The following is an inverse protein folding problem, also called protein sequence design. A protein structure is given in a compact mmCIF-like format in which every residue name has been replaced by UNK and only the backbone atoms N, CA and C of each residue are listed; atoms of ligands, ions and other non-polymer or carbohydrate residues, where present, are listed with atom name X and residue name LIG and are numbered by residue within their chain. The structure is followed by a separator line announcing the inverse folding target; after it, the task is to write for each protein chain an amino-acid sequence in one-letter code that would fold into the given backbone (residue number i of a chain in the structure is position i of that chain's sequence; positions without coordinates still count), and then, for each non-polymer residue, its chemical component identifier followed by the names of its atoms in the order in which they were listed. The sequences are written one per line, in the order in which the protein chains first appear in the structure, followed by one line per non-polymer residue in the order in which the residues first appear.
data_IF_687476771399
#
_entry.id   IF_687476771399
#
_cell.length_a   1.000
_cell.length_b   1.000
_cell.length_c   1.000
_cell.angle_alpha   90.00
_cell.angle_beta   90.00
_cell.angle_gamma   90.00
#
_symmetry.space_group_name_H-M   'P 1'
#
loop_
_entity.id
_entity.type
_entity.pdbx_description
1 polymer ?
#
# COMPACT_ATOMS: atom_id res chain seq x y z
N UNK A 1 38.89 11.10 24.28
CA UNK A 1 38.47 11.97 23.46
C UNK A 1 38.59 11.81 21.94
N UNK A 2 39.43 11.21 21.56
CA UNK A 2 39.52 10.40 19.91
C UNK A 2 38.74 9.48 19.78
N UNK A 3 38.62 8.60 20.94
CA UNK A 3 37.68 7.11 20.43
C UNK A 3 35.84 6.80 20.73
N UNK A 4 35.92 8.48 21.68
CA UNK A 4 34.51 8.89 21.55
C UNK A 4 33.85 9.39 20.23
N UNK A 5 34.94 10.30 19.73
CA UNK A 5 34.27 11.27 18.48
C UNK A 5 34.45 10.05 16.89
N UNK A 6 35.49 8.75 16.87
CA UNK A 6 35.19 7.55 16.36
C UNK A 6 34.08 7.06 16.47
N UNK A 7 33.45 6.94 17.59
CA UNK A 7 32.24 5.79 17.86
C UNK A 7 31.05 6.40 17.33
N UNK A 8 30.91 7.81 17.23
CA UNK A 8 30.07 8.80 17.12
C UNK A 8 30.26 8.99 15.88
N UNK A 9 31.20 9.37 14.87
CA UNK A 9 30.70 9.87 13.53
C UNK A 9 29.99 8.14 13.11
N UNK A 10 31.23 7.50 13.25
CA UNK A 10 30.39 6.25 12.88
C UNK A 10 29.10 5.51 13.04
N UNK A 11 28.63 5.73 14.27
CA UNK A 11 27.12 5.31 14.35
C UNK A 11 25.97 6.72 13.69
N UNK A 12 26.36 7.95 13.63
CA UNK A 12 25.64 8.94 12.58
C UNK A 12 25.96 8.31 11.00
N UNK A 13 26.99 7.68 10.54
CA UNK A 13 27.47 7.52 9.23
C UNK A 13 26.60 6.09 9.38
N UNK A 14 26.57 4.79 9.71
CA UNK A 14 25.65 3.86 9.58
C UNK A 14 23.98 4.14 9.38
N UNK A 15 23.95 5.24 10.63
CA UNK A 15 22.16 5.59 10.39
C UNK A 15 22.02 6.37 9.20
N UNK A 16 22.69 7.15 8.75
CA UNK A 16 22.62 8.07 7.37
C UNK A 16 22.48 6.78 6.50
N UNK A 17 23.40 6.11 6.19
CA UNK A 17 23.17 5.22 5.09
C UNK A 17 21.85 4.19 5.10
N UNK A 18 21.30 3.72 6.41
CA UNK A 18 20.20 3.11 6.89
C UNK A 18 19.07 3.80 6.41
N UNK A 19 19.07 5.13 6.77
CA UNK A 19 17.64 5.96 6.15
C UNK A 19 18.15 6.07 4.51
N UNK A 20 19.09 5.96 4.25
CA UNK A 20 19.18 6.21 2.39
C UNK A 20 18.48 5.12 2.04
N UNK A 21 19.03 3.69 2.22
CA UNK A 21 18.55 2.59 1.94
C UNK A 21 17.31 2.20 2.18
N UNK A 22 16.47 2.50 3.37
CA UNK A 22 15.01 2.56 3.72
C UNK A 22 13.95 3.60 2.50
N UNK A 23 14.92 4.66 2.27
CA UNK A 23 14.31 5.91 1.29
C UNK A 23 14.16 5.25 -0.31
N UNK A 24 15.48 4.64 -0.76
CA UNK A 24 15.21 3.90 -1.93
C UNK A 24 14.79 2.88 -1.93
N UNK A 25 14.74 2.04 -1.03
CA UNK A 25 13.73 1.02 -1.03
C UNK A 25 11.85 1.53 -1.32
N UNK A 26 11.89 2.82 -0.65
CA UNK A 26 10.39 3.44 -0.62
C UNK A 26 10.58 3.70 -2.14
N UNK A 27 11.37 4.20 -2.54
CA UNK A 27 11.14 4.78 -4.25
C UNK A 27 10.82 3.97 -5.20
N UNK A 28 11.85 2.73 -5.13
CA UNK A 28 11.92 1.62 -6.02
C UNK A 28 10.55 0.77 -6.15
N UNK A 29 9.63 0.67 -4.76
CA UNK A 29 8.67 0.61 -5.00
C UNK A 29 7.27 1.11 -5.29
N UNK A 30 7.29 1.02 -6.53
CA UNK A 30 6.18 2.40 -7.22
C UNK A 30 5.29 2.31 -6.99
N UNK A 31 4.58 1.19 -6.72
CA UNK A 31 3.03 0.41 -6.36
C UNK A 31 2.29 1.96 -5.56
N UNK A 32 2.88 2.26 -5.04
CA UNK A 32 1.82 3.47 -4.16
C UNK A 32 2.41 5.08 -4.30
N UNK A 33 1.08 5.73 -4.83
CA UNK A 33 1.46 7.05 -4.76
C UNK A 33 0.73 7.70 -3.65
N UNK A 34 0.61 7.46 -2.02
CA UNK A 34 0.37 7.90 -1.00
C UNK A 34 1.07 9.08 -0.55
N UNK A 35 0.66 10.05 -0.24
CA UNK A 35 1.24 11.07 0.48
C UNK A 35 1.88 10.71 1.86
N UNK A 36 1.47 9.26 2.38
CA UNK A 36 1.91 8.92 3.81
C UNK A 36 3.46 8.62 3.27
N UNK A 37 3.39 7.67 1.91
CA UNK A 37 5.12 7.16 1.47
C UNK A 37 5.72 8.30 1.52
N UNK A 38 5.74 9.62 0.43
CA UNK A 38 6.15 10.54 0.05
C UNK A 38 6.84 10.99 0.93
N UNK A 39 5.83 11.06 2.09
CA UNK A 39 6.32 12.31 3.67
C UNK A 39 7.36 11.36 4.04
N UNK A 40 7.00 9.97 4.34
CA UNK A 40 7.89 9.11 4.91
C UNK A 40 9.48 8.87 4.49
N UNK A 41 9.27 8.89 3.03
CA UNK A 41 10.61 9.15 2.35
C UNK A 41 11.23 10.01 2.46
N UNK A 42 10.38 11.23 2.28
CA UNK A 42 11.35 12.74 2.82
C UNK A 42 11.78 13.53 3.89
N UNK A 43 11.20 12.54 4.65
CA UNK A 43 11.73 11.96 6.27
C UNK A 43 13.20 11.36 6.68
N UNK A 44 12.83 10.44 5.36
CA UNK A 44 14.10 9.56 5.62
C UNK A 44 15.49 9.87 5.46
N UNK A 45 14.89 10.55 4.07
CA UNK A 45 16.22 11.11 3.23
C UNK A 45 16.64 12.46 3.72
N UNK A 46 15.99 13.04 4.82
CA UNK A 46 16.32 14.23 5.05
C UNK A 46 17.06 14.11 6.20
N UNK A 47 16.64 13.09 7.59
CA UNK A 47 17.60 12.66 8.47
C UNK A 47 18.69 11.13 7.80
N UNK A 48 19.10 11.17 6.96
CA UNK A 48 20.12 10.85 6.49
C UNK A 48 20.78 12.21 6.18
N UNK A 49 20.82 13.31 5.41
CA UNK A 49 21.30 14.25 5.05
C UNK A 49 21.46 15.24 6.87
N UNK A 50 21.05 14.80 7.55
CA UNK A 50 20.75 15.32 9.04
C UNK A 50 22.10 14.72 9.66
N UNK A 51 22.03 13.28 9.75
CA UNK A 51 23.43 12.51 10.53
C UNK A 51 24.24 12.43 9.98
N UNK A 52 24.98 12.31 8.10
CA UNK A 52 26.18 13.14 7.48
C UNK A 52 26.48 14.38 8.41
N UNK A 53 25.35 15.80 8.15
CA UNK A 53 25.98 16.77 8.28
C UNK A 53 26.44 16.92 9.66
N UNK A 54 26.23 15.97 10.41
CA UNK A 54 26.21 15.77 11.84
C UNK A 54 27.68 15.38 12.30
N UNK A 55 27.96 14.06 11.55
CA UNK A 55 29.30 13.56 11.39
C UNK A 55 30.42 14.29 11.25
N UNK A 56 30.22 15.25 9.80
CA UNK A 56 30.71 16.29 9.38
C UNK A 56 30.98 17.15 10.38
N UNK A 57 29.56 17.94 11.36
CA UNK A 57 30.48 18.74 12.61
C UNK A 57 31.21 17.91 13.49
N UNK A 58 31.37 17.08 13.78
CA UNK A 58 32.28 16.23 14.51
C UNK A 58 33.57 16.15 13.84
N UNK A 59 34.09 15.76 12.66
CA UNK A 59 34.88 15.17 11.48
C UNK A 59 35.87 16.70 11.67
N UNK A 60 35.13 17.78 11.29
CA UNK A 60 35.70 19.12 11.03
C UNK A 60 35.74 19.87 12.27
N UNK A 61 35.75 19.58 13.71
CA UNK A 61 35.36 20.12 14.96
C UNK A 61 37.11 20.91 15.51
N UNK A 62 37.07 21.76 15.46
CA UNK A 62 39.02 21.85 15.55
C UNK A 62 39.87 22.11 14.52
N UNK A 63 39.38 21.29 13.41
CA UNK A 63 40.06 21.73 12.32
C UNK A 63 40.62 23.24 11.42
N UNK A 64 41.92 23.73 11.70
CA UNK A 64 42.47 24.88 11.22
C UNK A 64 42.08 25.23 9.51
N UNK A 65 41.86 26.14 9.16
CA UNK A 65 42.13 26.64 7.99
C UNK A 65 40.89 26.60 7.45
N UNK A 66 39.87 27.38 5.89
CA UNK A 66 39.20 27.79 5.30
C UNK A 66 37.95 26.54 5.19
N UNK A 67 38.61 25.57 4.76
CA UNK A 67 38.05 24.19 4.75
C UNK A 67 36.80 23.77 6.13
N UNK A 68 37.76 23.62 7.28
CA UNK A 68 37.59 23.47 8.58
C UNK A 68 36.47 24.69 9.16
N UNK A 69 36.76 26.18 9.04
CA UNK A 69 35.58 27.16 9.19
C UNK A 69 34.34 27.08 8.38
N UNK A 70 34.50 26.68 6.83
CA UNK A 70 33.37 26.56 6.22
C UNK A 70 32.28 25.48 7.14
N UNK A 71 33.02 23.99 6.82
CA UNK A 71 32.66 22.66 6.89
C UNK A 71 32.03 22.54 8.17
N UNK A 72 32.51 23.13 9.42
CA UNK A 72 31.59 23.34 10.81
C UNK A 72 30.76 24.29 11.01
N UNK A 73 30.54 25.38 9.74
CA UNK A 73 29.50 26.24 9.95
C UNK A 73 28.34 25.67 9.65
N UNK A 74 29.00 25.61 8.22
CA UNK A 74 27.92 24.66 7.38
C UNK A 74 26.87 23.54 8.20
N UNK A 75 27.62 22.29 8.32
CA UNK A 75 27.80 21.17 9.04
C UNK A 75 26.24 21.61 10.45
N UNK A 76 26.58 22.35 11.36
CA UNK A 76 26.02 22.95 12.40
C UNK A 76 24.77 23.54 11.82
N UNK A 77 24.85 24.22 11.18
CA UNK A 77 23.40 24.87 10.51
C UNK A 77 22.69 23.91 10.23
N UNK A 78 23.02 22.91 8.90
CA UNK A 78 22.01 21.60 8.47
C UNK A 78 21.67 20.69 9.64
N UNK A 79 22.26 20.69 10.92
CA UNK A 79 21.59 19.69 11.69
C UNK A 79 20.39 20.25 12.58
N UNK A 80 20.43 21.77 13.03
CA UNK A 80 19.61 22.41 13.34
C UNK A 80 18.28 22.49 12.51
N UNK A 81 18.81 22.89 11.10
CA UNK A 81 17.81 23.41 9.97
C UNK A 81 16.51 21.96 10.13
N UNK A 82 17.40 21.05 9.43
CA UNK A 82 17.11 19.61 9.25
C UNK A 82 16.14 19.24 10.36
N UNK A 83 16.70 19.22 11.77
CA UNK A 83 16.74 18.98 13.04
C UNK A 83 14.32 19.24 13.02
N UNK A 84 14.27 20.67 12.86
CA UNK A 84 12.79 21.28 12.52
C UNK A 84 12.38 20.95 11.51
N UNK A 85 12.76 20.64 10.20
CA UNK A 85 11.99 20.15 8.90
C UNK A 85 11.65 18.56 9.42
N UNK A 86 12.55 17.65 9.74
CA UNK A 86 11.59 16.55 9.97
C UNK A 86 10.48 16.32 10.87
N UNK A 87 10.77 17.31 12.14
CA UNK A 87 9.51 17.55 12.94
C UNK A 87 8.66 17.99 12.40
N UNK A 88 8.66 18.64 10.97
CA UNK A 88 7.50 19.52 9.85
C UNK A 88 6.90 18.26 9.18
N UNK A 89 7.87 17.58 8.99
CA UNK A 89 7.35 16.07 7.69
C UNK A 89 6.68 15.14 8.62
N UNK A 90 7.56 15.20 10.20
CA UNK A 90 6.66 14.10 11.11
C UNK A 90 5.43 15.02 11.01
N UNK A 91 5.01 16.00 11.66
CA UNK A 91 3.30 16.38 11.79
C UNK A 91 2.47 15.96 10.86
N UNK A 92 3.02 16.43 9.52
CA UNK A 92 2.80 15.96 8.24
C UNK A 92 1.86 14.92 7.84
N UNK A 93 3.03 14.05 8.35
CA UNK A 93 2.70 12.16 8.33
C UNK A 93 1.52 12.14 9.57
N UNK A 94 2.14 12.28 10.49
CA UNK A 94 0.86 12.25 11.64
C UNK A 94 -0.19 12.86 10.96
N UNK A 95 -0.85 13.70 10.62
CA UNK A 95 -1.95 13.85 10.13
C UNK A 95 -2.41 13.35 8.66
N UNK A 96 -1.50 13.19 8.16
CA UNK A 96 -1.81 12.29 7.15
C UNK A 96 -2.32 10.38 7.40
N UNK A 97 -1.90 10.00 8.60
CA UNK A 97 -2.09 8.85 8.92
C UNK A 97 -3.59 9.36 10.01
N UNK A 98 -3.97 10.30 10.97
CA UNK A 98 -5.31 9.92 11.16
C UNK A 98 -6.07 10.70 10.59
N UNK A 99 -5.92 11.59 9.71
CA UNK A 99 -6.97 11.82 8.75
C UNK A 99 -7.26 11.78 7.26
N UNK A 100 -5.94 11.44 6.87
CA UNK A 100 -6.51 10.63 5.11
C UNK A 100 -6.57 11.29 4.60
N UNK A 101 -6.70 12.80 4.39
CA UNK A 101 -7.35 14.16 3.43
C UNK A 101 -8.73 14.60 3.91
N UNK A 102 -9.28 13.98 5.60
CA UNK A 102 -10.60 14.17 5.68
C UNK A 102 -10.87 16.06 5.50
N UNK A 103 -12.40 16.19 5.84
CA UNK A 103 -12.66 17.72 5.98
C UNK A 103 -12.49 18.26 7.37
N UNK A 104 -12.25 16.82 8.35
CA UNK A 104 -12.17 17.58 9.71
C UNK A 104 -10.70 17.71 10.21
N UNK A 105 -9.67 17.52 9.41
CA UNK A 105 -8.81 18.47 9.00
C UNK A 105 -8.60 19.68 9.70
N UNK A 106 -8.87 20.15 8.51
CA UNK A 106 -9.03 21.16 8.07
C UNK A 106 -9.74 22.55 9.40
N UNK A 107 -10.70 21.67 10.33
CA UNK A 107 -11.38 22.30 11.67
C UNK A 107 -10.72 22.48 13.15
N UNK A 108 -9.34 21.09 12.82
CA UNK A 108 -8.44 21.27 14.04
C UNK A 108 -7.33 22.53 14.18
N UNK A 109 -7.62 23.72 14.70
CA UNK A 109 -6.71 24.57 14.95
C UNK A 109 -5.20 24.46 15.82
N UNK A 110 -5.24 23.16 16.29
CA UNK A 110 -4.02 22.59 16.42
C UNK A 110 -3.08 21.90 14.95
N UNK A 111 -3.37 21.93 14.02
CA UNK A 111 -2.45 21.41 12.96
C UNK A 111 -1.83 22.75 12.29
N UNK A 112 -2.12 23.56 11.96
CA UNK A 112 -1.83 24.81 11.35
C UNK A 112 -0.65 25.64 12.73
N UNK A 113 -1.35 25.59 13.76
CA UNK A 113 -0.51 25.79 14.91
C UNK A 113 0.76 25.40 14.98
N UNK A 114 0.98 23.54 14.52
CA UNK A 114 2.26 23.34 14.92
C UNK A 114 3.42 23.89 13.59
N UNK A 115 2.40 23.98 12.66
CA UNK A 115 3.34 24.38 11.62
C UNK A 115 4.29 25.58 11.71
N UNK A 116 3.36 26.74 12.04
CA UNK A 116 3.81 27.80 12.73
C UNK A 116 4.60 28.06 13.56
N UNK A 117 4.30 26.90 14.76
CA UNK A 117 6.08 26.77 16.03
C UNK A 117 7.24 26.72 15.29
N UNK A 118 7.44 25.42 13.84
CA UNK A 118 8.23 25.00 13.90
C UNK A 118 9.00 25.90 12.88
N UNK A 119 7.48 26.68 11.64
CA UNK A 119 8.46 27.61 10.67
C UNK A 119 9.14 28.47 11.61
N UNK A 120 8.80 29.30 12.50
CA UNK A 120 9.26 29.91 13.64
C UNK A 120 10.90 29.54 13.94
N UNK A 121 10.88 28.48 14.42
CA UNK A 121 12.02 27.78 14.31
C UNK A 121 13.18 27.46 13.54
N UNK A 122 12.58 27.47 12.06
CA UNK A 122 13.65 27.06 11.15
C UNK A 122 14.01 28.78 11.60
N UNK A 123 13.34 30.01 11.27
CA UNK A 123 13.69 31.23 11.05
C UNK A 123 14.82 31.44 11.60
N UNK A 124 14.41 30.82 13.26
CA UNK A 124 15.31 31.37 14.11
C UNK A 124 16.72 30.70 13.96
N UNK A 125 17.11 29.60 13.55
CA UNK A 125 18.16 28.83 13.07
C UNK A 125 18.55 29.85 11.97
N UNK A 126 18.08 30.20 10.91
CA UNK A 126 18.99 31.10 10.25
C UNK A 126 18.83 32.54 10.51
N UNK A 127 18.35 33.09 11.57
CA UNK A 127 18.74 33.99 12.46
C UNK A 127 20.18 33.77 13.31
N UNK A 128 20.15 32.83 13.54
CA UNK A 128 21.25 32.72 14.90
C UNK A 128 22.37 32.53 13.82
N UNK A 129 22.07 32.01 12.60
CA UNK A 129 23.50 32.64 11.75
C UNK A 129 24.84 33.67 11.88
N UNK A 130 23.17 34.98 11.87
CA UNK A 130 23.86 36.17 11.75
C UNK A 130 24.37 36.66 12.96
N UNK A 131 23.71 36.34 14.38
CA UNK A 131 23.63 36.84 15.56
C UNK A 131 24.29 36.05 16.59
N UNK A 132 24.50 34.87 16.14
CA UNK A 132 24.81 33.96 16.88
C UNK A 132 23.98 33.35 18.58
N UNK A 133 22.70 33.64 17.93
CA UNK A 133 21.69 33.20 19.21
C UNK A 133 21.74 32.40 19.64
N UNK A 134 21.99 30.59 19.26
CA UNK A 134 22.24 29.49 19.86
C UNK A 134 23.27 29.33 19.70
N UNK A 135 24.23 29.26 19.11
CA UNK A 135 25.84 29.28 19.22
C UNK A 135 27.24 29.61 18.73
N UNK A 136 27.90 29.68 18.92
CA UNK A 136 29.37 30.24 17.90
C UNK A 136 30.41 28.95 18.39
N UNK A 137 31.30 30.23 17.30
CA UNK A 137 32.71 29.13 17.44
C UNK A 137 33.72 30.01 17.28
N UNK A 138 34.75 29.85 17.99
CA UNK A 138 35.85 30.58 18.13
C UNK A 138 37.03 30.17 17.16
N UNK A 139 38.10 30.93 17.31
CA UNK A 139 38.97 31.00 16.52
C UNK A 139 39.84 29.63 16.31
N UNK A 140 39.51 29.19 16.61
CA UNK A 140 40.12 27.47 16.54
C UNK A 140 38.78 26.27 16.04
N UNK A 141 37.80 27.12 15.64
CA UNK A 141 36.45 26.43 15.25
C UNK A 141 35.97 25.17 15.77
N UNK A 142 36.21 25.58 17.44
CA UNK A 142 35.24 24.84 18.78
C UNK A 142 33.47 25.72 18.38
N UNK A 143 32.86 24.72 18.63
CA UNK A 143 31.66 25.12 18.93
C UNK A 143 30.99 24.94 20.70
N UNK A 144 30.22 26.50 21.02
CA UNK A 144 30.08 27.15 22.24
C UNK A 144 28.92 26.83 21.64
N UNK A 145 27.86 26.73 23.02
CA UNK A 145 26.65 26.51 23.45
C UNK A 145 26.60 28.08 23.75
N UNK A 146 25.57 29.37 22.96
CA UNK A 146 25.86 30.84 23.59
C UNK A 146 23.78 30.69 24.42
N UNK A 147 23.66 31.41 24.98
CA UNK A 147 22.55 31.37 26.43
C UNK A 147 21.17 31.22 26.19
N UNK A 148 21.02 31.66 24.84
CA UNK A 148 19.67 31.41 23.73
C UNK A 148 19.60 29.75 23.79
N UNK A 149 20.54 28.87 23.42
CA UNK A 149 20.20 27.75 22.93
C UNK A 149 19.44 26.57 23.45
N UNK A 150 18.83 27.13 24.95
CA UNK A 150 17.54 26.14 25.49
C UNK A 150 16.38 26.45 24.88
N UNK A 151 16.74 27.39 23.50
CA UNK A 151 15.21 28.16 22.89
C UNK A 151 15.12 27.17 21.79
N UNK A 152 16.42 26.49 21.31
CA UNK A 152 16.38 25.24 19.82
C UNK A 152 15.82 24.35 20.37
N UNK A 153 15.53 23.99 22.09
CA UNK A 153 15.36 22.45 22.22
C UNK A 153 13.67 22.92 22.67
N UNK A 154 13.45 24.20 22.86
CA UNK A 154 11.79 24.80 23.61
C UNK A 154 10.70 24.15 22.19
N UNK A 155 11.15 24.81 21.14
CA UNK A 155 10.38 24.61 19.89
C UNK A 155 9.93 23.30 19.29
N UNK A 156 10.97 22.73 19.20
CA UNK A 156 10.65 21.23 18.84
C UNK A 156 9.46 20.56 20.11
N UNK A 157 10.10 21.03 21.30
CA UNK A 157 9.71 20.42 22.16
C UNK A 157 7.66 20.66 22.13
N UNK A 158 7.57 22.00 22.01
CA UNK A 158 6.48 22.46 21.98
C UNK A 158 5.25 21.51 20.89
N UNK A 159 5.89 21.71 19.31
CA UNK A 159 5.22 21.25 18.35
C UNK A 159 5.06 19.54 18.22
N UNK A 160 6.35 19.06 19.62
CA UNK A 160 5.92 17.85 19.78
C UNK A 160 4.72 17.39 20.89
N UNK A 161 4.93 18.41 22.29
CA UNK A 161 3.73 17.91 23.04
C UNK A 161 2.49 18.14 22.21
N UNK A 162 2.27 19.16 21.06
CA UNK A 162 0.85 19.58 20.23
C UNK A 162 0.51 18.10 19.51
N UNK A 163 1.64 17.65 18.90
CA UNK A 163 1.35 16.43 18.34
C UNK A 163 1.01 14.96 19.26
N UNK A 164 1.71 15.04 20.13
CA UNK A 164 1.20 13.83 21.19
C UNK A 164 0.00 14.24 21.69
N UNK A 165 -0.76 15.16 21.81
CA UNK A 165 -2.21 15.51 22.40
C UNK A 165 -3.46 15.15 21.02
N UNK A 166 -2.67 15.43 19.77
CA UNK A 166 -3.18 14.66 18.70
C UNK A 166 -3.57 13.32 18.66
N UNK A 167 -2.49 12.89 18.43
CA UNK A 167 -2.30 11.45 18.43
C UNK A 167 -2.55 10.66 19.60
N UNK A 168 -2.69 10.85 21.12
CA UNK A 168 -3.82 10.29 22.07
C UNK A 168 -4.95 10.94 21.48
N UNK A 169 -5.56 11.79 21.29
CA UNK A 169 -7.08 12.11 21.19
C UNK A 169 -7.69 11.43 19.87
N UNK A 170 -7.02 10.83 18.51
CA UNK A 170 -7.44 10.63 17.97
C UNK A 170 -7.15 9.30 17.36
N UNK A 171 -5.89 8.07 18.76
CA UNK A 171 -5.85 6.65 18.50
C UNK A 171 -6.53 5.96 18.15
N UNK A 172 -7.68 5.82 18.07
CA UNK A 172 -8.79 5.01 17.18
C UNK A 172 -8.93 5.10 15.74
N UNK A 173 -8.00 5.64 14.87
CA UNK A 173 -8.01 6.49 13.90
C UNK A 173 -7.26 5.16 13.21
N UNK A 174 -6.16 4.91 13.91
CA UNK A 174 -4.59 3.73 13.68
C UNK A 174 -4.88 2.63 14.33
N UNK A 175 -3.77 1.95 13.51
CA UNK A 175 -3.82 0.74 14.00
C UNK A 175 -2.94 0.42 15.24
N UNK A 176 -3.25 -0.52 16.33
CA UNK A 176 -2.03 -0.21 16.95
C UNK A 176 -0.69 -0.37 16.63
N UNK A 177 -0.55 -0.92 15.86
CA UNK A 177 1.64 -1.30 15.85
C UNK A 177 1.26 0.44 15.03
N UNK A 178 0.70 1.22 14.34
CA UNK A 178 1.15 2.91 13.29
C UNK A 178 0.91 3.87 15.29
N UNK A 179 0.05 3.40 16.21
CA UNK A 179 0.27 4.03 16.81
C UNK A 179 1.20 3.76 18.00
N UNK A 180 1.78 2.76 17.78
CA UNK A 180 3.38 2.55 18.86
C UNK A 180 4.14 2.72 18.29
N UNK A 181 4.03 2.88 16.91
CA UNK A 181 5.53 3.35 16.13
C UNK A 181 5.58 5.14 16.05
N UNK A 182 4.22 6.09 16.21
CA UNK A 182 4.28 7.29 16.35
C UNK A 182 5.15 7.74 17.59
N UNK A 183 4.08 6.81 18.22
CA UNK A 183 4.39 7.06 19.76
C UNK A 183 5.93 7.14 19.65
N UNK A 184 6.96 6.16 19.50
CA UNK A 184 8.24 5.89 19.84
C UNK A 184 9.18 7.47 19.00
N UNK A 185 8.44 7.59 18.00
CA UNK A 185 8.90 8.75 17.56
C UNK A 185 9.26 9.98 18.48
N UNK A 186 8.10 10.07 19.23
CA UNK A 186 8.29 11.40 20.07
C UNK A 186 8.94 10.84 21.45
N UNK A 187 8.71 9.68 21.93
CA UNK A 187 9.14 9.62 23.19
C UNK A 187 10.20 9.10 23.18
N UNK A 188 11.57 8.28 22.15
CA UNK A 188 12.74 8.10 22.54
C UNK A 188 13.91 9.27 21.97
N UNK A 189 13.52 10.41 21.62
CA UNK A 189 14.32 11.84 21.34
C UNK A 189 14.10 12.26 22.92
N UNK A 190 12.86 12.34 23.37
CA UNK A 190 12.81 12.86 24.68
C UNK A 190 13.73 12.23 25.76
N UNK A 191 13.30 10.98 25.57
CA UNK A 191 14.51 9.94 27.15
C UNK A 191 16.20 10.17 26.41
N UNK A 192 16.56 10.63 25.40
CA UNK A 192 17.86 10.63 24.69
C UNK A 192 18.01 12.24 25.13
N UNK A 193 16.92 13.09 25.43
CA UNK A 193 17.64 14.43 25.65
C UNK A 193 17.77 14.36 27.57
N UNK A 194 17.01 13.32 28.52
CA UNK A 194 17.35 13.08 29.74
C UNK A 194 18.39 12.56 30.00
N UNK A 195 19.14 11.83 28.97
CA UNK A 195 20.24 11.04 29.20
C UNK A 195 21.60 11.47 28.89
N UNK A 196 21.19 12.38 28.07
CA UNK A 196 22.40 13.84 27.35
C UNK A 196 23.23 14.75 28.95
N UNK A 197 22.25 14.97 29.99
CA UNK A 197 22.48 14.81 31.17
C UNK A 197 23.28 14.53 31.58
N UNK A 198 23.26 12.95 31.75
CA UNK A 198 24.62 12.00 32.10
C UNK A 198 25.81 11.45 31.74
N UNK A 199 25.81 11.97 29.95
CA UNK A 199 26.31 11.27 28.79
C UNK A 199 26.58 12.29 28.12
N UNK A 200 27.45 13.17 28.28
CA UNK A 200 28.08 14.44 27.10
C UNK A 200 29.32 13.62 26.10
N UNK A 201 28.85 14.22 24.91
CA UNK A 201 30.12 13.38 23.87
C UNK A 201 29.58 12.54 22.87
N UNK A 202 28.32 12.21 23.06
CA UNK A 202 27.29 11.14 21.91
C UNK A 202 26.36 11.85 21.38
N UNK A 203 25.85 11.85 20.37
CA UNK A 203 24.39 12.66 19.54
C UNK A 203 23.63 11.68 19.60
N UNK A 204 23.31 11.36 21.31
CA UNK A 204 22.02 10.37 21.80
C UNK A 204 20.15 10.57 20.98
N UNK A 205 20.65 12.12 20.97
CA UNK A 205 19.12 12.68 19.94
C UNK A 205 18.89 11.94 19.05
N UNK A 206 20.32 12.25 18.12
CA UNK A 206 20.49 11.73 16.28
C UNK A 206 20.34 10.51 16.41
N UNK A 207 20.55 9.44 17.39
CA UNK A 207 20.01 7.98 17.68
C UNK A 207 19.00 7.64 17.55
N UNK A 208 18.37 8.03 18.61
CA UNK A 208 17.07 7.87 18.85
C UNK A 208 15.86 8.27 17.75
N UNK A 209 16.21 9.36 16.92
CA UNK A 209 15.46 9.92 15.69
C UNK A 209 15.22 8.77 14.81
N UNK A 210 16.58 8.14 14.91
CA UNK A 210 17.45 7.25 13.75
C UNK A 210 16.65 5.69 14.10
N UNK A 211 16.45 5.16 15.08
CA UNK A 211 15.83 4.37 15.19
C UNK A 211 14.64 4.01 15.22
N UNK A 212 13.99 5.14 15.59
CA UNK A 212 12.57 5.97 15.42
C UNK A 212 12.19 5.82 14.18
N UNK A 213 12.98 6.11 13.15
CA UNK A 213 12.84 6.05 11.80
C UNK A 213 12.79 4.94 11.08
N UNK A 214 13.29 3.95 11.29
CA UNK A 214 13.91 2.36 11.18
C UNK A 214 12.65 1.72 11.20
N UNK A 215 12.35 1.98 12.86
CA UNK A 215 10.62 1.27 13.23
C UNK A 215 9.64 2.25 12.06
N UNK A 216 9.99 3.22 12.22
CA UNK A 216 8.76 3.96 11.18
C UNK A 216 8.20 3.33 9.86
N UNK A 217 9.83 2.98 9.29
CA UNK A 217 9.53 2.56 7.91
C UNK A 217 9.19 0.65 7.68
N UNK A 218 10.13 -0.08 8.84
CA UNK A 218 9.42 -0.90 8.99
C UNK A 218 8.00 -1.51 9.13
N UNK A 219 7.29 -0.74 10.63
CA UNK A 219 5.91 -0.50 10.80
C UNK A 219 4.96 -0.11 9.14
N UNK A 220 5.40 1.09 8.14
CA UNK A 220 4.75 1.11 7.09
C UNK A 220 5.00 0.15 5.85
N UNK A 221 5.55 -0.45 5.95
CA UNK A 221 5.72 -1.31 4.91
C UNK A 221 5.62 -3.24 5.19
N UNK A 222 5.18 -3.02 6.53
CA UNK A 222 4.46 -4.35 6.93
C UNK A 222 2.78 -4.13 6.79
N UNK A 223 2.44 -2.86 7.37
CA UNK A 223 1.23 -2.27 7.23
C UNK A 223 0.83 -2.14 5.53
N UNK A 224 1.81 -2.11 4.38
CA UNK A 224 1.49 -2.04 3.27
C UNK A 224 1.33 -3.38 2.84
N UNK A 225 2.16 -4.24 3.11
CA UNK A 225 1.77 -6.00 2.67
C UNK A 225 0.56 -6.65 2.94
N UNK A 226 0.08 -6.11 3.96
CA UNK A 226 -1.37 -6.49 4.62
C UNK A 226 -2.28 -5.57 4.16
N UNK A 227 -2.37 -4.49 3.42
CA UNK A 227 -3.48 -3.79 2.61
C UNK A 227 -3.59 -4.65 1.60
N UNK A 228 -2.09 -4.85 0.80
CA UNK A 228 -1.90 -5.95 -0.73
C UNK A 228 -2.94 -7.17 -0.63
N UNK A 229 -2.57 -7.90 0.32
CA UNK A 229 -2.52 -9.09 0.42
C UNK A 229 -4.23 -9.46 0.88
N UNK A 230 -5.02 -8.00 1.58
CA UNK A 230 -6.09 -7.87 1.66
C UNK A 230 -7.00 -7.38 0.03
N UNK A 231 -6.43 -6.66 -0.13
CA UNK A 231 -7.11 -5.93 -1.74
C UNK A 231 -7.10 -7.17 -3.03
N UNK A 232 -5.72 -8.39 -2.54
CA UNK A 232 -5.63 -8.94 -3.62
C UNK A 232 -6.82 -10.31 -3.38
N UNK A 233 -7.23 -10.67 -1.59
CA UNK A 233 -7.93 -11.32 -1.53
C UNK A 233 -9.41 -11.21 -2.10
N UNK A 234 -9.62 -9.48 -1.60
CA UNK A 234 -11.07 -9.47 -2.02
C UNK A 234 -11.24 -9.75 -3.49
N UNK A 235 -10.05 -8.99 -4.19
CA UNK A 235 -10.77 -9.34 -5.75
C UNK A 235 -10.74 -10.69 -6.18
N UNK A 236 -9.94 -11.84 -5.04
CA UNK A 236 -10.36 -13.35 -5.60
C UNK A 236 -11.84 -13.60 -5.29
N UNK A 237 -12.11 -12.76 -4.11
CA UNK A 237 -13.41 -13.75 -3.83
C UNK A 237 -14.53 -12.93 -4.85
N UNK A 238 -14.32 -11.28 -5.11
CA UNK A 238 -15.22 -10.99 -6.10
C UNK A 238 -15.10 -11.50 -7.67
N UNK A 239 -13.68 -12.31 -8.01
CA UNK A 239 -13.53 -12.89 -9.26
C UNK A 239 -14.54 -14.27 -8.96
N UNK A 240 -14.62 -15.07 -7.86
CA UNK A 240 -14.95 -16.63 -7.44
C UNK A 240 -16.98 -15.77 -7.81
N UNK A 241 -17.37 -14.62 -7.23
CA UNK A 241 -18.43 -14.63 -6.95
C UNK A 241 -19.23 -14.36 -7.91
N UNK A 242 -18.40 -13.39 -9.43
CA UNK A 242 -18.76 -13.27 -10.63
C UNK A 242 -18.95 -14.65 -11.46
N UNK A 243 -18.01 -15.41 -10.92
CA UNK A 243 -18.11 -16.92 -12.00
C UNK A 243 -19.14 -17.88 -11.22
N UNK A 244 -19.44 -17.63 -9.78
CA UNK A 244 -20.49 -18.51 -9.75
C UNK A 244 -22.15 -17.55 -10.09
N UNK A 245 -21.95 -16.58 -10.59
CA UNK A 245 -23.06 -15.38 -11.29
C UNK A 245 -22.99 -16.22 -12.53
N UNK A 246 -22.38 -16.39 -13.04
CA UNK A 246 -22.17 -16.83 -15.12
C UNK A 246 -23.37 -17.99 -14.78
N UNK A 247 -22.83 -18.78 -13.96
CA UNK A 247 -23.34 -20.23 -13.88
C UNK A 247 -24.84 -20.50 -14.09
N UNK A 248 -25.56 -19.33 -13.72
CA UNK A 248 -26.90 -19.49 -13.58
C UNK A 248 -27.22 -20.07 -12.13
N UNK A 249 -27.49 -20.18 -10.95
CA UNK A 249 -28.05 -20.63 -9.90
C UNK A 249 -29.27 -21.56 -10.38
N UNK A 250 -30.12 -20.58 -11.20
CA UNK A 250 -31.13 -21.49 -11.56
C UNK A 250 -31.28 -22.57 -12.56
N UNK A 251 -30.45 -22.33 -13.12
CA UNK A 251 -29.64 -23.87 -14.23
C UNK A 251 -29.61 -24.72 -13.48
N UNK A 252 -28.60 -24.48 -12.40
CA UNK A 252 -27.97 -25.48 -11.49
C UNK A 252 -29.04 -26.20 -10.73
N UNK A 253 -30.26 -26.02 -10.31
CA UNK A 253 -31.27 -25.83 -9.15
C UNK A 253 -32.21 -26.96 -10.01
N UNK A 254 -32.35 -26.40 -11.58
CA UNK A 254 -33.31 -27.25 -12.54
C UNK A 254 -33.26 -28.06 -12.57
N UNK A 255 -30.95 -28.52 -13.01
CA UNK A 255 -30.66 -29.62 -13.77
C UNK A 255 -30.23 -30.91 -12.58
N UNK A 256 -30.56 -30.31 -11.45
CA UNK A 256 -30.40 -31.59 -9.82
C UNK A 256 -31.60 -31.86 -9.67
N UNK A 257 -32.86 -30.61 -10.18
CA UNK A 257 -33.92 -31.72 -9.70
C UNK A 257 -34.49 -32.16 -11.00
N UNK A 258 -34.08 -32.58 -11.75
CA UNK A 258 -34.14 -33.32 -13.45
C UNK A 258 -33.57 -34.51 -12.51
N UNK A 259 -32.69 -34.19 -12.46
CA UNK A 259 -31.24 -35.67 -12.21
C UNK A 259 -32.29 -36.48 -10.96
N UNK A 260 -32.72 -36.09 -10.11
CA UNK A 260 -33.86 -36.18 -9.06
C UNK A 260 -34.56 -37.04 -9.38
N UNK A 261 -35.36 -36.39 -10.80
CA UNK A 261 -36.30 -37.11 -10.91
C UNK A 261 -36.06 -38.27 -11.81
N UNK A 262 -35.05 -37.46 -12.52
CA UNK A 262 -34.78 -39.33 -13.55
C UNK A 262 -34.33 -40.47 -12.84
N UNK A 263 -33.77 -40.26 -11.55
CA UNK A 263 -33.21 -41.47 -10.51
C UNK A 263 -33.78 -42.51 -10.48
N UNK A 264 -35.52 -42.00 -10.20
CA UNK A 264 -36.79 -42.59 -9.87
C UNK A 264 -37.02 -43.27 -11.27
N UNK A 265 -37.23 -42.85 -12.27
CA UNK A 265 -37.50 -43.48 -13.57
C UNK A 265 -37.13 -43.95 -14.53
N UNK A 266 -35.40 -43.37 -14.65
CA UNK A 266 -34.39 -43.97 -15.83
C UNK A 266 -33.21 -44.13 -14.80
N UNK A 267 -32.57 -44.72 -14.45
CA UNK A 267 -31.36 -44.27 -13.66
C UNK A 267 -29.72 -44.23 -14.02
N UNK A 268 -30.52 -44.83 -15.35
CA UNK A 268 -29.36 -44.78 -16.55
C UNK A 268 -29.13 -43.55 -17.54
N UNK A 269 -30.14 -43.35 -17.59
CA UNK A 269 -30.60 -41.43 -18.32
C UNK A 269 -29.77 -40.29 -17.24
N UNK A 270 -30.43 -41.01 -15.98
CA UNK A 270 -29.98 -40.09 -14.42
C UNK A 270 -27.99 -39.43 -14.37
N UNK A 271 -27.31 -41.34 -15.03
CA UNK A 271 -26.20 -41.30 -14.72
C UNK A 271 -25.10 -40.05 -15.80
N UNK A 272 -25.54 -40.50 -17.16
CA UNK A 272 -25.45 -39.43 -18.24
C UNK A 272 -25.69 -38.03 -18.22
N UNK A 273 -26.78 -38.03 -17.46
CA UNK A 273 -27.14 -36.17 -17.08
C UNK A 273 -26.00 -35.64 -16.12
N UNK A 274 -26.03 -36.41 -15.17
CA UNK A 274 -24.35 -35.96 -14.48
C UNK A 274 -23.47 -36.10 -15.15
N UNK A 275 -22.97 -36.66 -15.92
CA UNK A 275 -22.02 -36.60 -16.41
C UNK A 275 -22.04 -35.06 -17.62
N UNK A 276 -22.68 -35.28 -18.25
CA UNK A 276 -23.26 -34.19 -18.98
C UNK A 276 -22.95 -32.37 -18.09
N UNK A 277 -23.36 -33.03 -17.26
CA UNK A 277 -23.82 -31.44 -16.58
C UNK A 277 -22.04 -31.45 -15.62
N UNK A 278 -21.59 -32.33 -14.94
CA UNK A 278 -20.20 -32.36 -14.99
C UNK A 278 -18.84 -31.49 -16.26
N UNK A 279 -19.67 -31.97 -17.33
CA UNK A 279 -18.66 -31.63 -18.12
C UNK A 279 -19.23 -30.16 -18.33
N UNK A 280 -20.37 -29.82 -18.35
CA UNK A 280 -20.81 -28.07 -18.16
C UNK A 280 -20.10 -27.52 -17.60
N UNK A 281 -20.20 -28.10 -16.16
CA UNK A 281 -19.77 -26.94 -14.91
C UNK A 281 -18.02 -26.86 -15.02
N UNK A 282 -17.16 -27.81 -15.02
CA UNK A 282 -16.25 -28.29 -15.95
C UNK A 282 -15.72 -27.07 -16.77
N UNK A 283 -16.50 -26.88 -17.75
CA UNK A 283 -16.30 -26.16 -19.21
C UNK A 283 -16.18 -24.44 -18.39
N UNK A 284 -17.80 -24.32 -17.85
CA UNK A 284 -17.37 -22.73 -17.10
C UNK A 284 -16.57 -22.53 -16.51
N UNK A 285 -16.33 -23.42 -15.15
CA UNK A 285 -14.57 -22.67 -14.78
C UNK A 285 -13.37 -22.78 -15.13
N UNK A 286 -13.05 -23.66 -16.40
CA UNK A 286 -12.25 -23.25 -17.22
C UNK A 286 -12.07 -22.18 -18.08
N UNK A 287 -13.28 -22.05 -18.73
CA UNK A 287 -13.32 -20.65 -19.89
C UNK A 287 -12.97 -19.11 -18.55
N UNK A 288 -13.24 -19.37 -17.39
CA UNK A 288 -12.79 -18.22 -16.59
C UNK A 288 -11.80 -17.91 -16.04
N UNK A 289 -11.12 -19.23 -16.56
CA UNK A 289 -9.64 -19.13 -15.93
C UNK A 289 -8.79 -18.47 -17.22
N UNK A 290 -9.28 -18.40 -18.35
CA UNK A 290 -8.93 -18.27 -19.40
C UNK A 290 -9.58 -17.31 -20.41
N UNK A 291 -9.27 -16.01 -20.08
CA UNK A 291 -9.41 -14.63 -20.40
C UNK A 291 -9.02 -14.83 -22.27
N UNK A 292 -8.74 -15.75 -22.64
CA UNK A 292 -8.41 -15.71 -24.52
C UNK A 292 -9.11 -16.63 -25.12
N UNK A 293 -8.83 -16.03 -26.40
CA UNK A 293 -10.00 -17.23 -27.79
C UNK A 293 -9.65 -18.46 -27.79
N UNK A 294 -10.59 -19.37 -27.92
CA UNK A 294 -10.76 -20.64 -27.95
C UNK A 294 -11.20 -21.22 -28.92
N UNK A 295 -10.32 -22.33 -29.31
CA UNK A 295 -11.31 -23.09 -30.12
C UNK A 295 -12.17 -23.78 -30.55
N UNK A 296 -13.57 -23.22 -31.61
CA UNK A 296 -14.65 -23.42 -31.91
C UNK A 296 -14.85 -24.73 -31.22
N UNK A 297 -14.75 -25.89 -31.90
CA UNK A 297 -14.56 -26.94 -31.00
C UNK A 297 -14.91 -27.35 -29.52
N UNK A 298 -14.21 -26.60 -28.98
CA UNK A 298 -14.04 -26.72 -27.54
C UNK A 298 -15.59 -26.10 -26.68
N UNK A 299 -16.01 -25.06 -27.48
CA UNK A 299 -16.91 -24.22 -27.36
C UNK A 299 -17.92 -24.82 -27.32
N UNK A 300 -18.00 -25.74 -28.83
CA UNK A 300 -19.23 -26.36 -29.87
C UNK A 300 -19.48 -27.37 -28.65
N UNK A 301 -18.28 -28.21 -27.32
CA UNK A 301 -18.90 -29.43 -26.71
C UNK A 301 -19.49 -28.88 -25.48
N UNK A 302 -19.10 -27.55 -25.26
CA UNK A 302 -19.61 -27.09 -23.89
C UNK A 302 -21.25 -26.69 -24.25
N UNK A 303 -21.27 -25.88 -25.11
CA UNK A 303 -22.78 -25.87 -25.91
C UNK A 303 -23.69 -27.40 -26.26
N UNK A 304 -23.08 -28.20 -26.44
CA UNK A 304 -23.64 -29.49 -26.92
C UNK A 304 -24.35 -29.94 -25.28
N UNK A 305 -23.21 -30.08 -24.40
CA UNK A 305 -23.48 -30.49 -23.24
C UNK A 305 -24.75 -29.77 -22.39
N UNK A 306 -24.38 -28.40 -22.20
CA UNK A 306 -25.82 -27.53 -22.06
C UNK A 306 -27.45 -28.07 -22.98
N UNK A 307 -27.25 -28.37 -24.26
CA UNK A 307 -28.47 -28.29 -24.97
C UNK A 307 -28.82 -29.74 -24.76
N UNK A 308 -27.88 -30.86 -24.44
CA UNK A 308 -28.61 -31.90 -23.79
C UNK A 308 -28.73 -32.09 -22.75
N UNK A 309 -28.75 -31.10 -21.56
CA UNK A 309 -29.43 -31.23 -20.14
C UNK A 309 -30.75 -30.40 -20.62
N UNK A 310 -30.71 -29.39 -21.49
CA UNK A 310 -32.28 -28.79 -21.79
C UNK A 310 -33.11 -29.41 -22.14
N UNK A 311 -32.25 -30.67 -23.06
CA UNK A 311 -33.30 -31.61 -24.06
C UNK A 311 -34.28 -32.29 -23.12
N UNK A 312 -33.16 -32.74 -22.25
CA UNK A 312 -34.06 -33.74 -21.49
C UNK A 312 -35.26 -32.96 -20.22
N UNK A 313 -34.52 -32.12 -19.96
CA UNK A 313 -35.57 -31.18 -18.91
C UNK A 313 -36.73 -31.01 -19.64
N UNK A 314 -37.04 -30.23 -21.66
CA UNK A 314 -38.10 -30.00 -21.74
C UNK A 314 -38.29 -31.06 -22.32
N UNK A 315 -38.36 -31.91 -23.25
CA UNK A 315 -38.06 -32.68 -23.75
C UNK A 315 -38.35 -32.64 -25.22
N UNK A 316 -39.61 -33.09 -25.94
CA UNK A 316 -39.93 -32.70 -27.65
C UNK A 316 -40.04 -30.62 -27.32
N UNK A 317 -40.08 -29.90 -26.60
CA UNK A 317 -39.76 -28.57 -26.76
C UNK A 317 -38.65 -28.54 -27.19
N UNK A 318 -37.81 -28.74 -27.08
CA UNK A 318 -36.36 -28.26 -27.60
C UNK A 318 -35.97 -29.19 -28.68
N UNK A 319 -35.87 -28.59 -29.72
CA UNK A 319 -35.20 -29.24 -31.04
C UNK A 319 -33.74 -28.53 -31.19
N UNK A 320 -32.68 -29.35 -31.47
CA UNK A 320 -31.10 -28.54 -31.97
C UNK A 320 -30.95 -29.46 -33.12
N UNK A 321 -30.51 -28.73 -33.93
CA UNK A 321 -29.78 -29.15 -35.10
C UNK A 321 -28.53 -28.46 -35.57
N UNK A 322 -27.72 -28.66 -35.70
CA UNK A 322 -26.27 -28.71 -36.44
C UNK A 322 -25.51 -29.21 -37.67
N UNK A 323 -25.54 -28.21 -38.14
CA UNK A 323 -24.93 -27.67 -39.30
C UNK A 323 -23.86 -27.04 -39.54
N UNK A 324 -22.86 -27.92 -39.46
CA UNK A 324 -21.24 -27.69 -38.97
C UNK A 324 -20.44 -27.50 -40.23
N UNK A 325 -19.96 -26.83 -40.49
CA UNK A 325 -19.35 -27.22 -41.93
C UNK A 325 -17.82 -26.89 -41.83
N UNK A 326 -17.50 -25.78 -40.94
CA UNK A 326 -15.92 -25.20 -41.18
C UNK A 326 -16.29 -25.46 -39.11
N UNK A 327 -14.74 -25.86 -38.60
CA UNK A 327 -14.19 -25.94 -36.85
C UNK A 327 -12.99 -25.42 -36.83
N UNK A 328 -12.28 -24.78 -38.14
CA UNK A 328 -11.11 -24.50 -38.09
C UNK A 328 -10.80 -23.25 -37.90
N UNK A 329 -11.15 -22.50 -36.36
CA UNK A 329 -11.57 -21.32 -35.90
C UNK A 329 -11.63 -21.14 -34.54
N UNK A 330 -10.91 -19.71 -34.04
CA UNK A 330 -11.09 -19.03 -32.90
C UNK A 330 -12.43 -18.22 -32.54
N UNK A 331 -13.32 -18.17 -31.03
CA UNK A 331 -13.41 -17.36 -31.00
C UNK A 331 -13.48 -17.22 -29.17
N UNK A 332 -13.97 -15.99 -28.82
CA UNK A 332 -14.36 -15.63 -27.00
C UNK A 332 -14.41 -16.64 -26.30
N UNK A 333 -14.06 -17.07 -25.34
CA UNK A 333 -15.01 -18.41 -24.48
C UNK A 333 -16.44 -18.55 -23.90
N UNK A 334 -17.24 -19.10 -23.53
CA UNK A 334 -18.64 -18.43 -23.05
C UNK A 334 -19.30 -18.03 -24.60
N UNK A 335 -18.66 -17.17 -25.49
CA UNK A 335 -19.73 -16.69 -26.39
C UNK A 335 -21.17 -17.24 -26.99
N UNK A 336 -20.42 -18.39 -27.76
CA UNK A 336 -21.75 -18.97 -28.29
C UNK A 336 -22.55 -19.88 -27.42
N UNK A 337 -22.12 -19.97 -26.06
CA UNK A 337 -23.13 -20.57 -25.25
C UNK A 337 -24.43 -19.14 -24.46
N UNK A 338 -23.83 -18.25 -24.45
CA UNK A 338 -24.30 -16.78 -24.12
C UNK A 338 -25.46 -16.69 -24.91
N UNK A 339 -25.73 -16.84 -26.20
CA UNK A 339 -26.51 -16.65 -27.50
C UNK A 339 -27.59 -17.96 -27.17
N UNK A 340 -26.51 -18.99 -26.88
CA UNK A 340 -27.40 -20.36 -27.40
C UNK A 340 -28.62 -20.81 -25.95
N UNK A 341 -27.90 -20.21 -24.79
CA UNK A 341 -28.74 -19.68 -23.45
C UNK A 341 -29.94 -18.91 -23.64
N UNK A 342 -29.80 -17.94 -24.29
CA UNK A 342 -30.87 -17.00 -24.40
C UNK A 342 -31.34 -17.45 -25.37
N UNK A 343 -30.89 -18.13 -26.48
CA UNK A 343 -32.45 -18.47 -27.50
C UNK A 343 -33.31 -19.83 -26.51
N UNK A 344 -32.48 -20.51 -26.03
CA UNK A 344 -33.14 -21.76 -25.08
C UNK A 344 -34.29 -20.49 -24.23
N UNK A 345 -33.83 -20.07 -23.17
CA UNK A 345 -34.65 -19.60 -22.28
C UNK A 345 -35.55 -18.46 -22.83
N UNK A 346 -34.95 -17.82 -23.47
CA UNK A 346 -35.65 -16.34 -23.85
C UNK A 346 -37.17 -16.94 -25.28
N UNK A 347 -36.14 -17.43 -25.99
CA UNK A 347 -36.57 -18.01 -27.20
C UNK A 347 -37.56 -19.30 -27.47
N UNK A 348 -37.02 -20.36 -26.97
CA UNK A 348 -37.65 -21.62 -27.38
C UNK A 348 -38.69 -21.77 -25.86
N UNK A 349 -38.32 -21.51 -24.40
CA UNK A 349 -39.48 -21.91 -23.33
C UNK A 349 -40.18 -21.53 -23.14
N UNK A 350 -40.21 -19.76 -23.85
CA UNK A 350 -41.31 -19.02 -23.51
C UNK A 350 -42.54 -19.41 -24.62
N UNK A 351 -42.59 -19.96 -25.68
CA UNK A 351 -43.48 -20.51 -26.72
C UNK A 351 -43.95 -21.91 -26.16
N UNK A 352 -45.32 -21.88 -26.19
CA UNK A 352 -45.90 -23.29 -25.83
C UNK A 352 -45.47 -24.46 -26.97
N UNK A 353 -45.53 -24.53 -28.01
CA UNK A 353 -45.28 -25.10 -28.93
C UNK A 353 -43.25 -25.66 -28.86
N UNK A 354 -42.67 -24.90 -28.06
CA UNK A 354 -41.37 -25.22 -28.69
C UNK A 354 -40.88 -24.48 -29.52
N UNK A 355 -39.55 -25.15 -30.18
CA UNK A 355 -38.96 -24.53 -31.17
C UNK A 355 -37.54 -25.43 -31.41
N UNK A 356 -36.74 -24.93 -32.44
CA UNK A 356 -35.25 -25.10 -32.70
C UNK A 356 -34.50 -24.61 -32.68
N UNK A 357 -33.13 -25.14 -31.97
CA UNK A 357 -32.12 -24.14 -32.13
C UNK A 357 -31.13 -25.00 -32.92
N UNK A 358 -30.75 -23.96 -34.34
CA UNK A 358 -29.89 -24.43 -34.74
C UNK A 358 -28.73 -23.84 -35.04
N UNK A 359 -27.45 -24.54 -35.16
CA UNK A 359 -26.22 -24.02 -35.18
C UNK A 359 -25.50 -24.22 -36.35
N UNK A 360 -25.24 -23.33 -36.78
CA UNK A 360 -24.51 -23.03 -38.33
C UNK A 360 -23.07 -22.86 -38.44
N UNK A 361 -22.24 -23.00 -39.15
CA UNK A 361 -21.02 -22.44 -39.33
C UNK A 361 -21.05 -22.60 -40.99
N UNK A 362 -19.95 -21.90 -41.47
CA UNK A 362 -19.85 -21.82 -42.91
C UNK A 362 -18.77 -20.69 -42.88
N UNK A 363 -17.88 -21.14 -44.19
CA UNK A 363 -16.54 -20.16 -44.53
C UNK A 363 -17.55 -19.42 -45.45
N UNK A 364 -17.12 -17.99 -45.19
CA UNK A 364 -17.48 -17.11 -46.33
C UNK A 364 -16.29 -16.40 -47.05
N UNK A 365 -16.09 -16.41 -48.05
CA UNK A 365 -14.88 -16.06 -48.90
C UNK A 365 -14.36 -14.12 -49.05
#
# INVERSE_FOLDING_TARGET
MVSIRIIHVSLELWGGIFCLIAALCMFLTRNFETNKRKLLMFMQLSTAVLLFMDALAWAYRGVSGTVGFYMVRISNFMVFFLGDLILLLYHLYLCDCLFAGEYEQKKIKRIPAVCVVVCIGMLLVIVSQFTGLYYSFNVNNFYHRNAMYPLSLIIPLLGGVIDFTLLIQYRKKVSQATFVCLLSYMILPMLAIIFLFFFYGISLVNIAINISMIFMFIVATVEQSRELNNKEKEMCDMKIALTLSQIGPHFIFNTLSTIRHLCIRNPQLAAETVDEFTTYLRGNIDSLTNDRMIYFEKELKHVQSYLAIEKKRFGERVNVVYDIKETDFMLPALSMQIVVENAVKHGICKKAGGGTVMIRTERHD
#
